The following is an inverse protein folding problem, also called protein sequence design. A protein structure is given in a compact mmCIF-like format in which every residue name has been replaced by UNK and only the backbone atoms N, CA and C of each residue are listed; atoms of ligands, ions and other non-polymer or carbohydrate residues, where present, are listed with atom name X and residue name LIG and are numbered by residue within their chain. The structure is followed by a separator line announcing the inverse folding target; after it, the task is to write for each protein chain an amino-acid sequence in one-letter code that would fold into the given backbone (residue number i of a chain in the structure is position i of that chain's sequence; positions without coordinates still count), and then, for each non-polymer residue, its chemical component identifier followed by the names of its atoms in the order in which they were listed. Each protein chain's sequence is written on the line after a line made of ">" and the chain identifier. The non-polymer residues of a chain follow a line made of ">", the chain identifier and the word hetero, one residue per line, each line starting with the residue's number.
data_IF_841243415022
#
_entry.id   IF_841243415022
#
_cell.length_a   1.000
_cell.length_b   1.000
_cell.length_c   1.000
_cell.angle_alpha   90.00
_cell.angle_beta   90.00
_cell.angle_gamma   90.00
#
_symmetry.space_group_name_H-M   'P 1'
#
loop_
_entity.id
_entity.type
_entity.pdbx_description
1 polymer ?
#
# COMPACT_ATOMS: atom_id res chain seq x y z
N UNK A 1 -14.80 22.11 3.73
CA UNK A 1 -14.60 21.75 4.88
C UNK A 1 -12.83 21.21 4.88
N UNK A 2 -11.56 21.97 5.36
CA UNK A 2 -10.85 22.50 5.57
C UNK A 2 -10.14 20.92 6.01
N UNK A 3 -9.73 19.91 5.54
CA UNK A 3 -8.93 19.01 5.13
C UNK A 3 -7.79 18.87 5.95
N UNK A 4 -8.04 19.00 7.44
CA UNK A 4 -7.14 19.55 8.08
C UNK A 4 -6.46 17.77 8.25
N UNK A 5 -5.10 17.74 8.22
CA UNK A 5 -3.80 16.97 8.56
C UNK A 5 -4.05 17.24 10.13
N UNK A 6 -3.73 16.34 10.66
CA UNK A 6 -3.10 16.38 12.35
C UNK A 6 -2.45 17.68 12.50
N UNK A 7 -3.29 18.52 12.95
CA UNK A 7 -2.54 19.78 13.43
C UNK A 7 -1.04 20.24 14.08
N UNK A 8 -1.14 19.31 14.47
CA UNK A 8 0.11 19.13 15.99
C UNK A 8 0.97 17.63 15.80
N UNK A 9 2.36 18.56 15.75
CA UNK A 9 3.37 17.35 15.42
C UNK A 9 3.88 16.78 17.49
N UNK A 10 4.04 15.90 17.47
CA UNK A 10 4.89 15.85 19.03
C UNK A 10 6.26 17.20 18.98
N UNK A 11 6.57 17.37 20.16
CA UNK A 11 8.01 17.99 19.88
C UNK A 11 9.06 17.42 19.57
N UNK A 12 9.19 16.11 19.68
CA UNK A 12 10.19 15.57 18.82
C UNK A 12 9.91 15.07 17.06
N UNK A 13 9.15 15.31 16.70
CA UNK A 13 8.80 15.75 15.83
C UNK A 13 8.35 14.10 14.63
N UNK A 14 8.46 12.92 15.65
CA UNK A 14 8.35 11.89 15.17
C UNK A 14 7.12 10.96 15.18
N UNK A 15 6.18 11.85 15.94
CA UNK A 15 4.60 11.47 15.55
C UNK A 15 4.08 12.64 15.43
N UNK A 16 2.61 12.76 15.06
CA UNK A 16 1.22 12.98 14.76
C UNK A 16 0.67 12.89 16.46
N UNK A 17 0.46 14.14 17.07
CA UNK A 17 -0.44 14.16 18.40
C UNK A 17 -1.65 13.57 17.89
N UNK A 18 -1.93 12.38 18.81
CA UNK A 18 -3.09 11.96 18.58
C UNK A 18 -4.32 13.03 19.22
N UNK A 19 -4.70 13.75 18.78
CA UNK A 19 -6.07 14.97 19.12
C UNK A 19 -6.92 14.03 20.34
N UNK A 20 -7.26 12.65 20.01
CA UNK A 20 -7.82 12.36 20.77
C UNK A 20 -8.07 12.13 22.25
N UNK A 21 -6.81 12.22 22.56
CA UNK A 21 -5.92 12.36 24.07
C UNK A 21 -6.21 13.83 24.49
N UNK A 22 -6.08 14.57 23.71
CA UNK A 22 -6.37 16.06 24.30
C UNK A 22 -7.93 16.43 24.22
N UNK A 23 -8.76 15.49 23.65
CA UNK A 23 -9.83 16.23 23.07
C UNK A 23 -10.55 15.19 23.74
N UNK A 24 -10.94 14.45 24.58
CA UNK A 24 -11.60 12.97 25.64
C UNK A 24 -12.50 12.71 24.86
N UNK A 25 -13.74 13.66 23.89
CA UNK A 25 -15.02 13.60 23.17
C UNK A 25 -14.22 13.18 22.18
N UNK A 26 -13.66 12.65 21.54
CA UNK A 26 -12.95 12.20 20.29
C UNK A 26 -12.42 11.03 20.48
N UNK A 27 -12.02 10.36 21.53
CA UNK A 27 -12.10 9.01 22.53
C UNK A 27 -13.47 8.64 22.40
N UNK A 28 -13.97 8.07 21.89
CA UNK A 28 -15.28 7.32 22.50
C UNK A 28 -15.06 5.88 22.78
N UNK A 29 -14.66 5.66 24.11
CA UNK A 29 -15.30 4.18 24.10
C UNK A 29 -16.36 3.46 23.55
N UNK A 30 -15.86 2.82 22.17
CA UNK A 30 -17.09 1.92 21.41
C UNK A 30 -16.94 0.91 22.44
N UNK A 31 -17.75 0.30 22.98
CA UNK A 31 -17.66 -0.95 23.87
C UNK A 31 -17.14 -2.57 22.80
N UNK A 32 -17.82 -2.10 21.60
CA UNK A 32 -17.12 -3.05 20.33
C UNK A 32 -16.49 -2.72 19.30
N UNK A 33 -15.30 -3.37 18.92
CA UNK A 33 -14.93 -3.05 17.74
C UNK A 33 -15.98 -3.50 16.24
N UNK A 34 -16.59 -4.38 16.64
CA UNK A 34 -17.61 -4.43 15.03
C UNK A 34 -18.61 -3.38 15.04
N UNK A 35 -18.97 -2.20 15.95
CA UNK A 35 -19.98 -1.32 16.05
C UNK A 35 -19.07 -0.01 15.93
N UNK A 36 -17.83 0.06 15.85
CA UNK A 36 -16.66 1.16 15.30
C UNK A 36 -16.64 0.59 14.07
N UNK A 37 -16.31 -0.45 13.41
CA UNK A 37 -16.22 -0.93 11.88
C UNK A 37 -17.36 0.20 10.97
N UNK A 38 -18.34 -0.82 11.59
CA UNK A 38 -19.77 -0.19 11.15
C UNK A 38 -20.19 1.16 10.87
N UNK A 39 -19.77 1.67 12.04
CA UNK A 39 -19.68 3.08 12.14
C UNK A 39 -18.70 3.84 10.97
N UNK A 40 -17.83 3.30 11.33
CA UNK A 40 -16.76 3.76 9.93
C UNK A 40 -16.60 3.97 8.70
N UNK A 41 -17.59 2.66 8.40
CA UNK A 41 -18.07 2.07 6.99
C UNK A 41 -19.36 3.27 6.94
N UNK A 42 -19.67 3.43 7.51
CA UNK A 42 -21.21 4.39 7.57
C UNK A 42 -20.70 5.94 6.96
N UNK A 43 -19.90 6.12 8.11
CA UNK A 43 -18.93 7.53 7.75
C UNK A 43 -18.14 7.24 6.35
N UNK A 44 -17.66 6.63 5.69
CA UNK A 44 -16.84 6.33 4.56
C UNK A 44 -18.41 6.78 3.48
N UNK A 45 -19.37 5.87 3.49
CA UNK A 45 -20.20 5.98 2.58
C UNK A 45 -20.73 7.16 2.44
N UNK A 46 -21.14 8.29 3.74
CA UNK A 46 -22.29 9.63 3.50
C UNK A 46 -21.30 10.67 2.97
N UNK A 47 -19.46 10.43 3.31
CA UNK A 47 -18.35 11.54 2.19
C UNK A 47 -18.57 10.81 1.19
N UNK A 48 -18.23 9.95 0.94
CA UNK A 48 -18.03 9.49 -0.51
C UNK A 48 -18.55 8.26 -0.97
N UNK A 49 -19.96 8.56 -1.32
CA UNK A 49 -21.14 7.61 -1.68
C UNK A 49 -20.90 7.02 -2.73
N UNK A 50 -21.54 5.53 -3.31
CA UNK A 50 -21.34 5.14 -4.43
C UNK A 50 -21.86 5.93 -5.46
N UNK A 51 -21.91 6.93 -5.82
CA UNK A 51 -22.49 7.83 -6.61
C UNK A 51 -21.02 9.35 -6.57
N UNK A 52 -21.04 9.67 -8.27
CA UNK A 52 -19.91 10.58 -8.56
C UNK A 52 -20.53 12.31 -9.01
N UNK A 53 -20.45 12.80 -8.94
CA UNK A 53 -19.05 13.42 -8.70
C UNK A 53 -18.95 13.85 -6.63
N UNK A 54 -17.81 13.50 -6.18
CA UNK A 54 -17.43 13.56 -5.18
C UNK A 54 -17.16 15.13 -4.82
N UNK A 55 -17.47 15.61 -3.31
CA UNK A 55 -17.20 16.79 -3.51
C UNK A 55 -15.85 16.88 -2.70
N UNK A 56 -15.04 18.38 -2.16
CA UNK A 56 -13.77 18.71 -1.75
C UNK A 56 -12.40 18.00 -2.26
N UNK A 57 -11.62 17.72 -1.72
CA UNK A 57 -10.70 17.66 -2.37
C UNK A 57 -10.72 16.38 -3.79
N UNK A 58 -11.62 15.57 -4.02
CA UNK A 58 -11.75 14.93 -5.10
C UNK A 58 -12.56 15.45 -5.81
N UNK A 59 -12.93 17.02 -6.13
CA UNK A 59 -13.78 17.97 -6.58
C UNK A 59 -12.90 17.66 -8.04
N UNK A 60 -13.76 17.44 -8.92
CA UNK A 60 -13.07 17.02 -10.51
C UNK A 60 -12.85 15.67 -11.15
N UNK A 61 -12.35 14.75 -10.51
CA UNK A 61 -12.67 13.23 -10.17
C UNK A 61 -11.02 12.60 -10.53
N UNK A 62 -10.25 13.54 -9.90
CA UNK A 62 -8.72 12.84 -10.03
C UNK A 62 -8.71 12.23 -8.73
N UNK A 63 -8.65 10.61 -9.06
CA UNK A 63 -8.34 9.43 -8.44
C UNK A 63 -7.02 9.02 -8.50
N UNK A 64 -6.35 8.47 -7.24
CA UNK A 64 -5.18 7.52 -7.34
C UNK A 64 -5.38 6.01 -6.82
N UNK A 65 -6.14 5.30 -7.55
CA UNK A 65 -5.95 4.00 -7.50
C UNK A 65 -6.15 3.40 -6.33
N UNK A 66 -5.58 2.89 -5.64
CA UNK A 66 -5.78 2.32 -4.22
C UNK A 66 -6.04 3.08 -3.42
N UNK A 67 -4.91 4.23 -3.26
CA UNK A 67 -4.48 5.35 -2.22
C UNK A 67 -5.64 6.15 -2.02
N UNK A 68 -6.22 6.38 -2.90
CA UNK A 68 -7.49 7.20 -2.36
C UNK A 68 -8.68 7.35 -3.92
N UNK A 69 -9.64 7.30 -3.51
CA UNK A 69 -10.71 7.04 -4.84
C UNK A 69 -11.94 5.92 -4.59
N UNK A 70 -13.02 6.08 -5.59
CA UNK A 70 -13.66 4.66 -6.00
C UNK A 70 -13.01 3.24 -5.84
N UNK A 71 -12.09 3.40 -6.58
CA UNK A 71 -11.33 1.65 -6.80
C UNK A 71 -10.76 1.16 -5.11
N UNK A 72 -10.43 2.65 -4.52
CA UNK A 72 -9.85 2.19 -3.53
C UNK A 72 -10.75 1.70 -2.30
N UNK A 73 -11.86 1.99 -1.97
CA UNK A 73 -13.58 1.73 -1.55
C UNK A 73 -13.49 0.54 -1.77
N UNK A 74 -13.70 0.12 -3.11
CA UNK A 74 -14.34 -1.15 -3.56
C UNK A 74 -13.36 -2.45 -3.25
N UNK A 75 -11.76 -1.84 -3.24
CA UNK A 75 -10.54 -2.87 -2.77
C UNK A 75 -11.32 -3.27 -0.97
N UNK A 76 -11.16 -2.10 -0.37
CA UNK A 76 -11.78 -2.25 0.93
C UNK A 76 -13.39 -3.25 1.11
N UNK A 77 -14.27 -2.79 0.20
CA UNK A 77 -15.56 -3.40 0.26
C UNK A 77 -14.77 -5.03 -0.61
N UNK A 78 -14.44 -5.22 -1.09
CA UNK A 78 -13.99 -6.55 -1.62
C UNK A 78 -13.22 -7.56 -0.40
N UNK A 79 -12.41 -6.83 0.24
CA UNK A 79 -11.68 -7.54 1.41
C UNK A 79 -12.67 -8.02 2.82
N UNK A 80 -13.73 -6.97 2.80
CA UNK A 80 -14.90 -7.48 3.75
C UNK A 80 -16.00 -8.44 3.32
N UNK A 81 -16.18 -8.47 2.03
CA UNK A 81 -17.11 -9.35 1.21
C UNK A 81 -16.41 -10.93 1.39
N UNK A 82 -15.37 -11.09 2.33
CA UNK A 82 -14.53 -12.46 2.05
C UNK A 82 -14.59 -12.52 3.71
N UNK A 83 -14.36 -11.24 4.66
CA UNK A 83 -13.96 -11.71 5.90
C UNK A 83 -14.93 -11.34 6.92
N UNK A 84 -15.88 -10.74 6.61
CA UNK A 84 -17.10 -10.59 6.94
C UNK A 84 -18.53 -10.16 6.16
N UNK A 85 -18.76 -11.92 5.24
CA UNK A 85 -19.50 -11.40 4.17
C UNK A 85 -21.24 -10.97 5.42
N UNK A 86 -21.21 -11.42 5.88
CA UNK A 86 -22.33 -10.98 6.25
C UNK A 86 -23.04 -9.49 7.40
N UNK A 87 -21.64 -8.41 6.83
CA UNK A 87 -21.89 -6.98 7.61
C UNK A 87 -22.62 -6.61 6.52
N UNK A 88 -23.68 -6.31 7.34
CA UNK A 88 -25.48 -5.33 6.87
C UNK A 88 -24.59 -3.53 7.40
N UNK A 89 -24.41 -3.13 6.41
CA UNK A 89 -24.56 -1.95 6.21
C UNK A 89 -25.73 -1.11 5.41
N UNK A 90 -26.48 -0.06 5.84
CA UNK A 90 -27.68 0.34 5.45
C UNK A 90 -28.50 -0.99 4.59
N UNK A 91 -28.46 -1.85 4.68
CA UNK A 91 -29.23 -3.05 4.30
C UNK A 91 -28.66 -3.73 2.85
N UNK A 92 -27.34 -3.46 2.70
CA UNK A 92 -26.55 -3.94 1.97
C UNK A 92 -25.30 -4.63 2.26
N UNK A 93 -24.72 -5.68 1.48
CA UNK A 93 -23.47 -6.23 1.98
C UNK A 93 -22.25 -6.18 1.03
N UNK A 94 -21.23 -6.04 1.90
CA UNK A 94 -19.97 -5.95 0.99
C UNK A 94 -19.78 -5.74 -0.40
N UNK A 95 -20.16 -7.25 -1.09
CA UNK A 95 -20.27 -7.47 -2.06
C UNK A 95 -20.63 -6.19 -3.08
N UNK A 96 -21.81 -6.07 -2.89
CA UNK A 96 -22.95 -4.65 -3.29
C UNK A 96 -22.24 -3.78 -3.22
N UNK A 97 -21.51 -2.94 -2.37
CA UNK A 97 -20.75 -1.80 -2.22
C UNK A 97 -20.06 -2.27 -3.46
N UNK A 98 -18.73 -2.80 -2.92
CA UNK A 98 -17.93 -3.59 -4.16
C UNK A 98 -18.02 -3.31 -5.40
N UNK A 99 -19.22 -3.64 -5.79
CA UNK A 99 -19.82 -3.88 -6.93
C UNK A 99 -20.09 -2.27 -7.42
N UNK A 100 -20.98 -1.48 -6.34
CA UNK A 100 -21.72 -0.41 -7.08
C UNK A 100 -20.43 0.72 -6.96
N UNK A 101 -19.27 0.88 -6.35
CA UNK A 101 -17.74 1.64 -6.66
C UNK A 101 -17.00 0.83 -7.88
N UNK A 102 -17.28 -0.24 -7.90
CA UNK A 102 -16.66 -0.59 -9.52
C UNK A 102 -17.58 -0.26 -10.15
N UNK A 103 -18.94 0.43 -10.66
CA UNK A 103 -19.19 0.89 -11.13
C UNK A 103 -19.19 2.50 -11.95
N UNK A 104 -18.55 3.09 -11.17
CA UNK A 104 -18.50 4.46 -11.41
C UNK A 104 -17.53 5.07 -12.32
N UNK A 105 -17.48 4.21 -13.22
CA UNK A 105 -16.76 4.62 -14.90
C UNK A 105 -15.37 4.87 -14.70
N UNK A 106 -14.40 4.39 -13.59
CA UNK A 106 -12.82 4.39 -13.46
C UNK A 106 -12.38 3.64 -14.64
N UNK A 107 -13.07 2.66 -16.00
CA UNK A 107 -12.91 2.06 -17.16
C UNK A 107 -12.30 3.65 -17.87
N UNK A 108 -12.99 4.68 -17.97
CA UNK A 108 -12.35 5.83 -18.56
C UNK A 108 -11.05 6.81 -18.57
N UNK A 109 -10.64 6.06 -16.89
CA UNK A 109 -9.63 7.15 -17.12
C UNK A 109 -8.10 6.54 -18.14
N UNK A 110 -7.43 7.07 -18.39
CA UNK A 110 -6.23 6.77 -19.31
C UNK A 110 -5.49 5.57 -18.46
N UNK A 111 -4.92 4.82 -19.54
CA UNK A 111 -3.67 3.90 -18.88
C UNK A 111 -2.25 4.39 -19.11
N UNK A 112 -2.07 5.77 -19.61
CA UNK A 112 -0.78 6.50 -19.82
C UNK A 112 -0.47 6.92 -18.36
N UNK A 113 0.94 6.41 -18.00
CA UNK A 113 1.45 6.99 -17.05
C UNK A 113 1.89 8.64 -16.74
N UNK A 114 1.64 9.22 -15.78
CA UNK A 114 1.46 10.60 -15.79
C UNK A 114 3.12 10.61 -14.41
N UNK A 115 3.23 12.25 -14.47
CA UNK A 115 4.02 11.82 -13.12
C UNK A 115 3.27 12.04 -11.77
N UNK A 116 2.14 12.27 -11.80
CA UNK A 116 1.07 12.11 -10.94
C UNK A 116 0.51 10.80 -10.48
N UNK A 117 -0.05 10.05 -11.33
CA UNK A 117 -0.15 8.21 -11.07
C UNK A 117 0.68 7.62 -10.98
N UNK A 118 1.89 7.74 -11.29
CA UNK A 118 3.34 6.74 -11.51
C UNK A 118 2.54 5.37 -12.42
N UNK A 119 3.09 4.04 -12.19
CA UNK A 119 2.87 2.83 -12.87
C UNK A 119 2.19 1.98 -11.85
N UNK A 120 1.72 1.73 -10.65
CA UNK A 120 1.12 1.24 -9.54
C UNK A 120 -0.10 1.78 -8.68
N UNK A 121 -0.07 1.78 -7.53
CA UNK A 121 -1.02 1.62 -6.41
C UNK A 121 -1.62 3.39 -6.44
N UNK A 122 -0.77 4.26 -7.18
CA UNK A 122 -1.64 5.74 -7.57
C UNK A 122 -2.24 5.77 -8.91
N UNK A 123 -2.05 4.51 -9.19
CA UNK A 123 -2.39 4.75 -10.82
C UNK A 123 -3.64 4.06 -11.24
N UNK A 124 -4.91 4.85 -11.45
CA UNK A 124 -6.26 4.13 -11.39
C UNK A 124 -6.67 3.23 -12.58
N UNK A 125 -6.18 3.44 -13.62
CA UNK A 125 -6.92 2.03 -14.52
C UNK A 125 -5.81 1.10 -14.20
N UNK A 126 -4.93 0.89 -13.92
CA UNK A 126 -3.93 -0.13 -13.11
C UNK A 126 -4.60 -1.22 -12.33
N UNK A 127 -5.50 -0.01 -10.91
CA UNK A 127 -5.73 -0.49 -10.10
C UNK A 127 -7.12 -1.04 -10.07
N UNK A 128 -7.98 -0.21 -11.19
CA UNK A 128 -9.22 -0.72 -11.29
C UNK A 128 -9.36 -1.89 -12.38
N UNK A 129 -8.52 -2.05 -13.21
CA UNK A 129 -8.90 -3.36 -13.68
C UNK A 129 -8.19 -4.54 -12.71
N UNK A 130 -7.26 -4.25 -11.85
CA UNK A 130 -6.65 -5.27 -10.86
C UNK A 130 -7.83 -5.83 -10.28
N UNK A 131 -8.44 -4.80 -9.23
CA UNK A 131 -9.55 -5.41 -8.25
C UNK A 131 -10.66 -5.52 -9.14
N UNK A 132 -11.14 -5.09 -10.27
CA UNK A 132 -12.36 -5.53 -10.93
C UNK A 132 -11.71 -7.38 -11.51
N UNK A 133 -11.13 -7.42 -12.14
CA UNK A 133 -10.83 -8.88 -12.12
C UNK A 133 -10.38 -9.46 -10.43
N UNK A 134 -10.05 -9.15 -9.77
CA UNK A 134 -10.61 -9.87 -8.28
C UNK A 134 -12.38 -9.94 -7.91
N UNK A 135 -12.93 -9.07 -8.57
CA UNK A 135 -14.08 -9.36 -8.20
C UNK A 135 -15.00 -10.37 -8.71
N UNK A 136 -15.02 -9.73 -10.45
CA UNK A 136 -15.63 -10.40 -11.17
C UNK A 136 -15.21 -11.77 -11.94
N UNK A 137 -13.72 -12.15 -11.54
CA UNK A 137 -13.05 -13.19 -12.01
C UNK A 137 -12.90 -13.06 -13.56
N UNK A 138 -13.21 -12.12 -14.24
CA UNK A 138 -13.25 -11.86 -15.78
C UNK A 138 -11.80 -11.33 -16.17
N UNK A 139 -11.20 -12.39 -16.65
CA UNK A 139 -9.88 -12.25 -17.07
C UNK A 139 -9.55 -11.61 -18.27
N UNK A 140 -10.71 -10.78 -19.24
CA UNK A 140 -10.13 -10.05 -20.05
C UNK A 140 -9.86 -8.42 -19.22
N UNK A 141 -10.29 -8.30 -18.00
CA UNK A 141 -9.74 -7.43 -16.92
C UNK A 141 -7.93 -7.62 -16.77
N UNK A 142 -7.67 -8.94 -16.65
CA UNK A 142 -6.68 -9.57 -16.24
C UNK A 142 -5.53 -9.17 -17.71
N UNK A 143 -6.10 -9.12 -19.16
CA UNK A 143 -5.36 -9.09 -20.28
C UNK A 143 -5.61 -7.63 -20.09
N UNK A 144 -6.42 -6.96 -19.95
CA UNK A 144 -6.39 -5.33 -20.00
C UNK A 144 -5.49 -4.73 -18.79
N UNK A 145 -5.16 -5.17 -17.87
CA UNK A 145 -4.07 -5.16 -17.13
C UNK A 145 -2.32 -5.22 -17.66
N UNK A 146 -2.11 -6.33 -18.19
CA UNK A 146 -0.76 -6.98 -18.35
C UNK A 146 -0.39 -6.41 -19.83
N UNK A 147 -0.96 -5.50 -20.72
CA UNK A 147 -1.19 -5.54 -22.05
C UNK A 147 -0.65 -3.90 -21.40
N UNK A 148 -0.66 -3.42 -20.61
CA UNK A 148 -0.35 -1.96 -20.23
C UNK A 148 1.07 -1.85 -19.94
N UNK A 149 1.35 -3.16 -19.01
CA UNK A 149 2.49 -2.63 -18.30
C UNK A 149 3.65 -2.28 -18.96
N UNK A 150 4.46 -2.75 -20.16
CA UNK A 150 5.13 -2.31 -21.34
C UNK A 150 5.27 -1.10 -21.47
N UNK A 151 3.57 -0.19 -21.46
CA UNK A 151 3.75 0.99 -21.63
C UNK A 151 3.84 2.15 -20.74
N UNK A 152 3.87 1.48 -19.17
CA UNK A 152 4.66 2.57 -18.20
C UNK A 152 5.92 2.78 -18.14
N UNK A 153 6.27 3.48 -19.06
CA UNK A 153 7.69 3.89 -19.43
C UNK A 153 8.17 5.11 -18.47
N UNK A 154 7.32 5.90 -17.82
CA UNK A 154 7.96 7.34 -17.95
C UNK A 154 8.53 7.56 -16.57
N UNK A 155 8.62 6.64 -15.61
CA UNK A 155 9.84 7.08 -14.68
C UNK A 155 10.12 5.53 -14.11
N UNK A 156 10.85 5.05 -15.18
CA UNK A 156 11.62 3.80 -15.73
C UNK A 156 12.72 3.17 -13.96
N UNK A 157 12.73 4.50 -13.36
CA UNK A 157 13.96 3.96 -11.94
C UNK A 157 12.74 4.11 -10.78
N UNK A 158 11.53 4.20 -11.02
CA UNK A 158 10.47 3.79 -9.30
C UNK A 158 10.12 2.87 -9.14
N UNK A 159 10.90 1.94 -8.64
CA UNK A 159 11.01 0.87 -8.12
C UNK A 159 9.72 0.74 -6.91
N UNK A 160 9.52 1.80 -6.11
CA UNK A 160 8.93 1.60 -4.80
C UNK A 160 7.39 1.61 -4.81
N UNK A 161 6.77 1.12 -3.80
CA UNK A 161 5.95 0.78 -3.58
C UNK A 161 4.24 1.52 -4.20
N UNK A 162 4.42 2.94 -4.51
CA UNK A 162 2.78 3.90 -4.60
C UNK A 162 2.94 4.13 -6.06
N UNK A 163 4.23 4.54 -6.58
CA UNK A 163 4.14 5.15 -8.04
C UNK A 163 4.72 4.23 -8.92
N UNK A 164 5.88 3.13 -8.04
CA UNK A 164 6.54 2.03 -8.65
C UNK A 164 6.38 0.53 -9.01
N UNK A 165 7.23 -0.04 -9.56
CA UNK A 165 7.04 -1.42 -9.95
C UNK A 165 6.80 -2.65 -9.11
N UNK A 166 7.96 -2.06 -7.49
CA UNK A 166 7.23 -3.29 -6.23
C UNK A 166 5.44 -3.27 -5.90
N UNK A 167 4.67 -2.09 -6.62
CA UNK A 167 3.40 -1.94 -6.73
C UNK A 167 2.75 -2.37 -7.08
N UNK A 168 3.04 -2.66 -8.84
CA UNK A 168 2.46 -3.76 -9.66
C UNK A 168 2.46 -5.26 -9.34
N UNK A 169 3.67 -5.67 -8.57
CA UNK A 169 3.84 -7.11 -8.06
C UNK A 169 2.97 -7.02 -7.04
N UNK A 170 2.90 -6.36 -5.90
CA UNK A 170 1.41 -6.40 -5.01
C UNK A 170 0.10 -6.22 -5.68
N UNK A 171 0.01 -5.58 -7.04
CA UNK A 171 -1.55 -5.81 -7.79
C UNK A 171 -1.61 -7.17 -8.19
N UNK A 172 -0.52 -7.33 -9.04
CA UNK A 172 -0.51 -9.04 -9.97
C UNK A 172 -0.80 -10.07 -8.39
N UNK A 173 0.22 -10.41 -7.69
CA UNK A 173 0.03 -11.41 -6.42
C UNK A 173 -1.38 -10.86 -5.48
N UNK A 174 -2.54 -9.87 -5.56
CA UNK A 174 -3.06 -9.55 -4.73
C UNK A 174 -4.56 -10.35 -6.41
N UNK A 175 -3.84 -10.22 -7.50
CA UNK A 175 -5.18 -11.01 -8.54
C UNK A 175 -4.55 -12.20 -8.60
N UNK A 176 -3.86 -12.54 -8.45
CA UNK A 176 -3.22 -14.65 -8.02
C UNK A 176 -3.82 -15.02 -6.95
N UNK A 177 -4.04 -14.13 -6.01
CA UNK A 177 -4.56 -14.23 -4.61
C UNK A 177 -6.25 -14.91 -4.97
N UNK A 178 -6.81 -13.76 -5.51
CA UNK A 178 -8.37 -13.80 -5.79
C UNK A 178 -8.60 -14.67 -6.74
N UNK A 179 -8.33 -14.57 -8.19
CA UNK A 179 -8.57 -15.17 -9.28
C UNK A 179 -7.23 -16.02 -9.93
N UNK A 180 -7.02 -17.21 -9.15
CA UNK A 180 -5.78 -17.98 -9.65
C UNK A 180 -5.38 -18.44 -11.00
N UNK A 181 -6.29 -18.45 -11.39
CA UNK A 181 -6.51 -18.68 -12.99
C UNK A 181 -5.71 -17.67 -13.69
N UNK A 182 -5.88 -16.60 -13.35
CA UNK A 182 -4.91 -15.39 -13.91
C UNK A 182 -3.19 -15.37 -14.04
N UNK A 183 -2.79 -16.95 -13.79
CA UNK A 183 -1.45 -16.40 -13.05
C UNK A 183 -0.87 -17.05 -14.66
N UNK A 184 -1.26 -17.71 -15.86
CA UNK A 184 -0.55 -17.61 -16.87
C UNK A 184 -0.04 -16.75 -17.58
N UNK A 185 -0.83 -15.45 -17.47
CA UNK A 185 -1.24 -13.93 -17.82
C UNK A 185 0.36 -13.51 -17.11
N UNK A 186 -0.42 -13.78 -15.69
CA UNK A 186 0.40 -12.92 -14.73
C UNK A 186 2.17 -13.35 -14.84
N UNK A 187 2.19 -14.26 -14.60
CA UNK A 187 3.31 -14.84 -14.30
C UNK A 187 4.41 -14.78 -15.24
N UNK A 188 4.79 -14.27 -16.68
CA UNK A 188 5.57 -13.94 -16.98
C UNK A 188 5.72 -12.46 -17.01
N UNK A 189 5.18 -11.36 -17.05
CA UNK A 189 4.97 -10.55 -16.31
C UNK A 189 6.00 -10.21 -15.22
N UNK A 190 5.23 -10.81 -14.05
CA UNK A 190 6.10 -10.62 -12.64
C UNK A 190 7.29 -11.05 -13.00
N UNK A 191 7.94 -11.93 -13.48
CA UNK A 191 9.49 -12.22 -13.96
C UNK A 191 9.58 -10.83 -14.77
N UNK A 192 9.16 -10.34 -15.40
CA UNK A 192 9.99 -9.42 -16.20
C UNK A 192 9.95 -8.18 -15.09
N UNK A 193 9.01 -7.86 -14.39
CA UNK A 193 9.00 -6.98 -13.22
C UNK A 193 10.00 -6.42 -12.17
N UNK A 194 10.13 -8.00 -11.72
CA UNK A 194 11.19 -8.47 -10.85
C UNK A 194 12.58 -8.19 -11.63
N UNK A 195 12.59 -8.55 -12.83
CA UNK A 195 13.83 -8.44 -13.30
C UNK A 195 14.57 -7.37 -13.33
N UNK A 196 13.55 -6.36 -14.14
CA UNK A 196 13.63 -4.76 -13.70
C UNK A 196 13.93 -4.05 -12.67
N UNK A 197 13.18 -4.75 -11.68
CA UNK A 197 13.50 -4.09 -10.24
C UNK A 197 14.86 -4.35 -9.83
N UNK A 198 15.68 -5.46 -10.17
CA UNK A 198 16.91 -6.00 -9.75
C UNK A 198 18.23 -5.17 -10.59
N UNK A 199 17.78 -5.05 -11.76
CA UNK A 199 18.54 -4.18 -12.73
C UNK A 199 18.99 -2.76 -12.36
N UNK A 200 17.89 -2.25 -11.61
CA UNK A 200 18.42 -0.60 -10.81
C UNK A 200 19.06 -1.19 -9.60
N UNK A 201 20.21 -0.19 -9.18
CA UNK A 201 20.62 -0.16 -7.80
C UNK A 201 21.93 1.06 -8.00
N UNK A 202 21.66 1.72 -7.29
CA UNK A 202 20.80 1.78 -6.16
C UNK A 202 19.26 2.26 -6.38
N UNK A 203 18.36 1.43 -5.56
CA UNK A 203 17.27 2.06 -5.88
C UNK A 203 16.63 3.50 -5.01
N UNK A 204 15.73 4.34 -5.86
CA UNK A 204 16.08 5.73 -5.37
C UNK A 204 14.88 5.87 -5.74
N UNK A 205 14.14 6.94 -4.83
CA UNK A 205 12.86 7.63 -4.96
C UNK A 205 13.08 9.24 -4.87
N UNK A 206 12.33 10.08 -5.87
CA UNK A 206 12.00 11.56 -5.52
C UNK A 206 11.07 11.91 -6.37
N UNK A 207 10.35 12.37 -5.78
CA UNK A 207 9.40 12.95 -7.32
C UNK A 207 9.58 14.33 -8.13
N UNK A 208 10.67 14.84 -7.75
CA UNK A 208 11.46 15.76 -8.58
C UNK A 208 12.93 15.17 -8.89
N UNK A 209 13.35 15.02 -10.30
CA UNK A 209 14.43 14.22 -10.95
C UNK A 209 16.07 14.90 -10.48
N UNK A 210 15.87 15.89 -9.72
CA UNK A 210 17.34 16.64 -9.28
C UNK A 210 16.98 16.20 -7.29
N UNK A 211 16.15 15.41 -6.52
CA UNK A 211 16.05 14.94 -5.62
C UNK A 211 15.95 13.92 -5.26
N UNK A 212 16.48 12.97 -6.04
CA UNK A 212 16.46 11.51 -5.33
C UNK A 212 17.10 11.44 -4.12
N UNK A 213 16.36 9.95 -3.24
CA UNK A 213 16.68 9.66 -2.22
C UNK A 213 16.41 8.13 -2.10
N UNK A 214 17.87 7.45 -1.33
CA UNK A 214 17.66 6.14 -0.85
C UNK A 214 16.78 5.83 0.38
N UNK A 215 15.10 5.86 -0.08
CA UNK A 215 14.36 5.23 1.05
C UNK A 215 14.60 4.01 1.84
N UNK A 216 14.35 4.27 3.15
CA UNK A 216 14.31 2.67 3.25
C UNK A 216 12.85 2.01 4.08
N UNK A 217 11.90 2.85 3.92
CA UNK A 217 10.43 1.88 4.64
C UNK A 217 9.69 1.86 3.38
N UNK A 218 8.46 1.07 4.18
CA UNK A 218 7.80 0.95 3.51
C UNK A 218 6.62 1.23 1.97
N UNK A 219 6.68 2.42 2.41
CA UNK A 219 5.94 3.11 0.83
C UNK A 219 7.42 3.19 -0.06
N UNK A 220 8.59 4.06 -0.02
CA UNK A 220 8.91 4.37 -0.95
C UNK A 220 10.33 4.11 -0.89
N UNK A 221 10.58 2.54 0.24
CA UNK A 221 11.90 2.47 0.43
C UNK A 221 12.05 0.77 0.32
N UNK A 222 13.89 0.61 0.07
CA UNK A 222 14.26 -0.82 0.13
C UNK A 222 13.62 -1.81 0.55
N UNK A 223 13.00 -2.03 1.75
CA UNK A 223 11.49 -2.84 3.02
C UNK A 223 10.40 -3.27 2.03
N UNK A 224 10.06 -2.11 1.24
CA UNK A 224 8.99 -2.23 0.65
C UNK A 224 9.30 -2.95 -0.85
N UNK A 225 10.17 -2.79 -1.66
CA UNK A 225 10.91 -3.42 -2.71
C UNK A 225 11.33 -4.85 -2.48
N UNK A 226 11.93 -4.88 -1.39
CA UNK A 226 12.44 -6.74 -1.28
C UNK A 226 10.96 -6.87 -0.40
N UNK A 227 9.87 -6.93 0.54
CA UNK A 227 8.89 -7.68 0.84
C UNK A 227 7.91 -7.78 -0.96
N UNK A 228 7.77 -6.84 -1.78
CA UNK A 228 7.01 -7.43 -2.23
C UNK A 228 7.42 -8.15 -3.70
N UNK A 229 9.33 -8.07 -3.90
CA UNK A 229 9.57 -8.90 -4.82
C UNK A 229 9.34 -10.37 -4.21
N UNK A 230 10.35 -11.02 -2.54
CA UNK A 230 10.01 -11.81 -2.16
C UNK A 230 8.55 -12.38 -2.19
N UNK A 231 7.70 -11.63 -1.66
CA UNK A 231 6.22 -11.88 -1.44
C UNK A 231 5.54 -12.65 -2.64
N UNK A 232 5.79 -11.86 -3.85
CA UNK A 232 5.50 -12.79 -5.08
C UNK A 232 6.42 -13.73 -5.56
N UNK A 233 7.47 -13.70 -5.84
CA UNK A 233 8.14 -15.00 -6.01
C UNK A 233 9.06 -14.98 -5.52
N UNK A 234 9.44 -16.27 -3.86
CA UNK A 234 10.20 -16.58 -3.20
C UNK A 234 11.68 -17.16 -3.73
N UNK A 235 11.11 -17.61 -5.19
CA UNK A 235 13.08 -17.79 -5.83
C UNK A 235 13.90 -16.41 -5.84
N UNK A 236 13.38 -15.23 -5.46
CA UNK A 236 14.03 -13.99 -5.45
C UNK A 236 14.82 -13.84 -4.38
N UNK A 237 14.34 -14.58 -3.14
CA UNK A 237 15.05 -14.21 -1.68
C UNK A 237 16.33 -14.45 -1.69
N UNK A 238 17.10 -14.82 -2.78
CA UNK A 238 18.32 -14.85 -2.20
C UNK A 238 19.07 -13.81 -3.08
N UNK A 239 18.28 -13.39 -4.35
CA UNK A 239 19.38 -12.50 -4.64
C UNK A 239 19.11 -10.88 -4.23
N UNK A 240 18.07 -10.69 -2.93
CA UNK A 240 17.86 -9.57 -2.52
C UNK A 240 18.50 -9.44 -0.58
N UNK A 241 18.87 -10.87 -0.69
CA UNK A 241 19.08 -11.09 0.83
C UNK A 241 20.77 -9.98 1.36
N UNK A 242 21.26 -10.02 0.89
CA UNK A 242 22.29 -8.25 1.40
C UNK A 242 21.49 -7.38 1.05
N UNK A 243 20.61 -7.02 0.77
CA UNK A 243 19.55 -5.59 0.84
C UNK A 243 19.21 -5.83 1.78
N UNK A 244 18.12 -6.95 2.75
CA UNK A 244 18.00 -7.62 3.67
C UNK A 244 18.65 -6.70 5.08
N UNK A 245 20.02 -7.64 4.40
CA UNK A 245 20.57 -7.53 6.47
C UNK A 245 20.84 -6.08 6.32
N UNK A 246 21.66 -5.31 4.87
CA UNK A 246 21.68 -3.88 5.27
C UNK A 246 20.58 -3.12 5.64
N UNK A 247 19.83 -3.53 5.53
CA UNK A 247 18.19 -2.84 6.18
C UNK A 247 17.88 -2.96 7.33
N UNK A 248 18.14 -4.70 7.75
CA UNK A 248 18.15 -4.77 9.22
C UNK A 248 19.19 -4.18 10.11
N UNK A 249 20.67 -4.01 9.50
CA UNK A 249 21.65 -3.17 10.50
C UNK A 249 21.20 -1.96 10.18
N UNK A 250 20.15 -1.27 9.94
CA UNK A 250 20.30 0.39 10.34
C UNK A 250 19.26 0.37 11.10
N UNK A 251 18.94 -0.55 12.01
CA UNK A 251 18.28 -0.63 12.96
C UNK A 251 18.40 0.49 14.12
N UNK A 252 17.85 1.58 14.44
CA UNK A 252 19.07 2.25 15.19
C UNK A 252 18.16 1.62 16.84
N UNK A 253 19.28 2.08 17.85
CA UNK A 253 19.59 1.88 19.11
C UNK A 253 18.10 1.73 19.59
N UNK A 254 16.91 2.55 19.36
CA UNK A 254 15.69 2.80 19.68
C UNK A 254 14.38 1.77 19.41
N UNK A 255 15.34 1.07 18.25
CA UNK A 255 14.24 0.28 17.53
C UNK A 255 13.72 0.63 16.54
N UNK A 256 13.88 2.20 16.05
CA UNK A 256 13.46 2.58 15.19
C UNK A 256 14.42 2.14 13.47
N UNK A 257 13.90 2.68 12.55
CA UNK A 257 14.46 3.18 11.02
C UNK A 257 14.33 4.34 10.69
N UNK A 258 15.09 5.07 10.30
CA UNK A 258 15.28 6.65 9.70
C UNK A 258 14.22 6.48 8.58
N UNK A 259 13.87 7.75 8.06
CA UNK A 259 13.55 7.75 6.34
C UNK A 259 14.59 6.85 5.29
N UNK A 260 15.21 7.64 5.64
CA UNK A 260 16.31 7.03 4.44
C UNK A 260 17.93 6.57 4.78
N UNK A 261 18.65 6.11 4.18
CA UNK A 261 19.98 6.00 4.58
C UNK A 261 20.89 6.60 5.00
N UNK A 262 21.17 7.31 4.11
CA UNK A 262 22.07 9.01 4.83
C UNK A 262 21.97 10.05 5.79
N UNK A 263 20.62 10.65 5.45
CA UNK A 263 20.09 11.63 6.27
C UNK A 263 18.88 11.44 6.46
N UNK A 264 17.95 10.74 7.29
CA UNK A 264 16.55 10.57 7.31
C UNK A 264 15.74 11.33 8.67
N UNK A 265 14.70 11.14 8.69
CA UNK A 265 14.23 12.07 9.63
C UNK A 265 13.87 10.25 10.74
N UNK A 266 13.56 10.72 11.72
CA UNK A 266 13.00 9.83 12.86
C UNK A 266 11.55 9.56 12.91
N UNK A 267 10.66 8.92 12.20
CA UNK A 267 9.63 9.25 11.99
C UNK A 267 8.88 7.86 12.24
N UNK A 268 7.87 7.37 13.10
CA UNK A 268 7.30 6.19 13.03
C UNK A 268 5.93 6.09 12.52
N UNK A 269 6.11 5.77 11.51
CA UNK A 269 4.79 5.94 10.59
C UNK A 269 4.83 4.53 10.01
N UNK A 270 3.63 4.26 8.80
CA UNK A 270 3.37 3.39 8.17
C UNK A 270 4.31 3.24 7.17
N UNK A 271 4.62 4.79 6.61
CA UNK A 271 5.25 5.08 5.26
C UNK A 271 7.33 4.74 5.72
N UNK A 272 6.95 5.26 7.03
CA UNK A 272 8.83 5.76 7.23
C UNK A 272 8.97 5.58 8.63
N UNK A 273 9.60 4.54 8.81
CA UNK A 273 9.75 3.78 10.59
C UNK A 273 9.56 2.37 10.75
N UNK A 274 9.18 1.97 12.01
CA UNK A 274 9.21 0.89 12.64
C UNK A 274 7.62 0.32 11.98
N UNK A 275 6.57 1.14 12.11
CA UNK A 275 5.55 0.55 11.80
C UNK A 275 5.35 -0.11 10.21
N UNK A 276 5.83 0.19 9.32
CA UNK A 276 5.94 -0.18 8.20
C UNK A 276 6.79 -1.12 8.33
N UNK A 277 8.09 -1.05 8.58
CA UNK A 277 9.20 -2.24 8.83
C UNK A 277 8.65 -3.39 8.90
N UNK A 278 8.02 -3.32 10.42
CA UNK A 278 7.30 -4.75 10.88
C UNK A 278 6.10 -5.38 9.68
N UNK A 279 5.56 -5.14 9.24
CA UNK A 279 4.83 -5.31 8.24
C UNK A 279 5.23 -5.64 6.67
N UNK A 280 6.59 -5.07 6.60
CA UNK A 280 7.20 -6.01 5.75
C UNK A 280 8.13 -6.84 5.88
N UNK A 281 8.37 -6.77 7.23
CA UNK A 281 9.63 -7.86 7.68
C UNK A 281 9.17 -9.58 8.28
N UNK A 282 7.71 -9.27 8.88
CA UNK A 282 6.74 -10.16 9.07
C UNK A 282 6.41 -11.50 8.10
N UNK A 283 6.40 -11.33 7.22
CA UNK A 283 5.90 -12.46 5.91
C UNK A 283 6.94 -12.63 5.22
N UNK A 284 8.39 -12.08 5.89
CA UNK A 284 9.82 -12.39 5.16
C UNK A 284 10.56 -13.26 5.79
N UNK A 285 10.07 -13.13 6.60
CA UNK A 285 10.94 -14.63 8.07
C UNK A 285 11.13 -16.27 7.51
N UNK A 286 9.70 -16.84 6.93
CA UNK A 286 9.94 -17.37 6.17
C UNK A 286 10.61 -17.92 5.08
N UNK A 287 11.08 -17.22 4.32
CA UNK A 287 11.73 -16.78 3.10
C UNK A 287 13.18 -17.19 3.52
N UNK A 288 13.81 -16.55 4.49
CA UNK A 288 15.58 -16.14 5.11
C UNK A 288 15.14 -17.12 6.45
N UNK A 289 15.52 -18.40 6.17
CA UNK A 289 15.70 -19.21 7.50
C UNK A 289 17.13 -18.90 8.25
N UNK A 290 18.10 -18.67 7.53
CA UNK A 290 19.46 -17.78 8.12
C UNK A 290 18.86 -16.60 8.81
N UNK A 291 18.46 -16.13 8.43
CA UNK A 291 18.11 -14.60 8.90
C UNK A 291 17.17 -14.47 9.91
N UNK A 292 16.19 -15.62 10.39
CA UNK A 292 15.15 -15.72 10.93
C UNK A 292 14.74 -14.96 12.01
N UNK A 293 16.15 -15.36 13.03
CA UNK A 293 16.53 -14.76 14.35
C UNK A 293 16.97 -13.18 14.32
N UNK A 294 17.36 -12.53 13.39
CA UNK A 294 17.83 -11.21 13.53
C UNK A 294 16.93 -10.35 12.78
N UNK A 295 15.82 -10.96 12.24
CA UNK A 295 14.49 -10.37 11.72
C UNK A 295 13.41 -10.49 12.97
N UNK A 296 13.19 -11.94 13.73
CA UNK A 296 12.65 -11.82 15.14
C UNK A 296 13.02 -10.67 16.19
N UNK A 297 14.19 -10.62 16.60
CA UNK A 297 14.84 -9.28 16.93
C UNK A 297 14.51 -7.68 16.47
N UNK A 298 15.12 -8.10 15.59
CA UNK A 298 14.40 -6.26 14.60
C UNK A 298 13.42 -6.59 14.42
N UNK A 299 12.11 -6.55 14.89
CA UNK A 299 10.62 -6.42 15.15
C UNK A 299 10.48 -6.47 16.72
N UNK A 300 11.06 -7.13 17.68
CA UNK A 300 10.39 -7.44 18.61
C UNK A 300 11.05 -5.71 19.45
N UNK A 301 12.59 -5.34 19.06
CA UNK A 301 13.04 -4.06 19.11
C UNK A 301 11.92 -2.84 18.41
N UNK A 302 11.49 -3.24 17.65
CA UNK A 302 10.54 -2.43 16.75
C UNK A 302 9.16 -1.75 17.82
N UNK A 303 8.60 -2.93 18.12
CA UNK A 303 7.58 -3.29 18.97
C UNK A 303 7.45 -2.66 19.89
N UNK A 304 8.75 -3.04 20.65
CA UNK A 304 9.32 -2.05 21.74
C UNK A 304 9.29 -0.58 21.64
N UNK A 305 9.17 0.11 20.60
CA UNK A 305 8.80 1.49 20.49
C UNK A 305 7.52 1.98 21.08
N UNK A 306 6.70 0.41 20.58
CA UNK A 306 4.85 1.55 20.74
C UNK A 306 4.61 1.06 22.60
N UNK A 307 5.40 0.20 23.36
CA UNK A 307 5.11 -0.11 24.88
C UNK A 307 5.92 1.82 25.72
N UNK A 308 6.57 2.60 24.96
CA UNK A 308 6.56 3.71 25.38
C UNK A 308 6.11 4.58 25.24
N UNK A 309 4.66 4.79 24.31
CA UNK A 309 3.82 5.63 23.33
C UNK A 309 2.36 5.55 24.44
N UNK A 310 2.21 4.51 25.57
CA UNK A 310 0.75 4.14 26.04
C UNK A 310 1.58 5.36 27.52
#
# INVERSE_FOLDING_TARGET
>A
METSFPKYKHPTGRYFINEAFRKPKLMQSMPNPYDHLVASLKNILDICPPSVPWTGSFAGGLYFGIFAGPTSIAFLFLWLSKTHPDLAIHGLFPADYCKAYLSLQQNTYSSEETPRSGCSLNHEFMCYNAVKACFTKDITYVQKFAENIDKLTLRPTFMELLFGRAGLLSLMRTMKYWFPESSEILDPEIEKVIQHCLSYDPWTFGVRPDNQKRFIGASHGDIAIISNIVMTNPAYAPKVQGRLEKILALQADNGNWLTCEDEGEDLVQFCHGAPGMIWCLIPLRKYYPDLREKIDEAIEKARGLETHLL
#
